data_IF_037276814684
#
_entry.id   IF_037276814684
#
_cell.length_a   1.000
_cell.length_b   1.000
_cell.length_c   1.000
_cell.angle_alpha   90.00
_cell.angle_beta   90.00
_cell.angle_gamma   90.00
#
_symmetry.space_group_name_H-M   'P 1'
#
loop_
_entity.id
_entity.type
_entity.pdbx_description
1 polymer ?
#
# COMPACT_ATOMS: atom_id res chain seq x y z
N UNK A 1 7.10 -17.83 -6.56
CA UNK A 1 8.10 -16.95 -6.92
C UNK A 1 7.73 -16.19 -5.86
N UNK A 2 9.39 -16.37 -5.13
CA UNK A 2 9.42 -14.86 -4.37
C UNK A 2 10.50 -14.12 -4.96
N UNK A 3 9.43 -13.63 -5.47
CA UNK A 3 10.32 -12.45 -6.30
C UNK A 3 10.74 -11.00 -5.03
N UNK A 4 12.31 -10.85 -4.34
CA UNK A 4 13.07 -10.02 -3.95
C UNK A 4 13.03 -8.83 -5.33
N UNK A 5 12.32 -7.70 -4.74
CA UNK A 5 11.99 -6.57 -5.54
C UNK A 5 11.40 -5.28 -5.62
N UNK A 6 12.20 -4.47 -6.45
CA UNK A 6 11.78 -2.73 -5.92
C UNK A 6 11.02 -2.60 -6.74
N UNK A 7 9.39 -2.91 -6.99
CA UNK A 7 9.09 -2.71 -8.27
C UNK A 7 8.43 -0.77 -8.22
N UNK A 8 8.34 -0.25 -9.34
CA UNK A 8 7.83 1.23 -9.27
C UNK A 8 7.09 1.27 -10.37
N UNK A 9 5.61 1.69 -10.14
CA UNK A 9 4.59 1.32 -11.05
C UNK A 9 3.47 2.62 -10.87
N UNK A 10 3.79 3.13 -12.22
CA UNK A 10 3.07 4.95 -12.51
C UNK A 10 1.85 4.79 -13.36
N UNK A 11 0.59 3.89 -12.99
CA UNK A 11 -0.65 3.90 -14.26
C UNK A 11 -1.55 4.95 -14.22
N UNK A 12 -2.33 5.67 -15.25
CA UNK A 12 -3.16 6.30 -15.05
C UNK A 12 -4.21 5.60 -13.80
N UNK A 13 -4.44 4.52 -14.75
CA UNK A 13 -5.81 3.63 -14.00
C UNK A 13 -5.37 2.16 -13.74
N UNK A 14 -5.72 1.30 -12.57
CA UNK A 14 -4.69 0.44 -12.48
C UNK A 14 -5.60 -0.32 -11.11
N UNK A 15 -5.05 -1.69 -10.76
CA UNK A 15 -5.93 -2.76 -10.01
C UNK A 15 -4.25 -3.47 -9.75
N UNK A 16 -3.58 -3.68 -8.53
CA UNK A 16 -2.46 -4.36 -8.07
C UNK A 16 -2.72 -4.97 -7.41
N UNK A 17 -2.26 -6.57 -7.28
CA UNK A 17 -1.66 -7.23 -6.38
C UNK A 17 -0.75 -8.10 -6.34
N UNK A 18 0.30 -7.69 -5.32
CA UNK A 18 1.28 -8.02 -4.78
C UNK A 18 1.36 -9.00 -3.94
N UNK A 19 2.68 -9.59 -3.38
CA UNK A 19 2.85 -10.87 -2.40
C UNK A 19 4.06 -11.34 -2.79
N UNK A 20 4.98 -10.16 -2.25
CA UNK A 20 6.30 -10.43 -2.21
C UNK A 20 6.78 -10.81 -0.39
N UNK A 21 7.64 -11.60 -0.23
CA UNK A 21 7.72 -12.23 0.94
C UNK A 21 9.32 -10.97 1.95
N UNK A 22 9.65 -10.74 0.99
CA UNK A 22 10.42 -9.53 1.33
C UNK A 22 10.28 -8.24 0.19
N UNK A 23 10.44 -6.86 0.79
CA UNK A 23 10.58 -6.01 -0.96
C UNK A 23 9.92 -4.29 -0.12
N UNK A 24 10.04 -3.53 -1.04
CA UNK A 24 10.00 -2.49 -1.09
C UNK A 24 8.75 -1.75 -2.35
N UNK A 25 7.99 -1.47 -2.12
CA UNK A 25 6.88 -0.88 -3.00
C UNK A 25 6.29 0.48 -3.38
N UNK A 26 6.95 0.62 -4.16
CA UNK A 26 6.37 2.31 -4.95
C UNK A 26 5.45 2.32 -6.13
N UNK A 27 4.22 2.66 -5.66
CA UNK A 27 3.21 3.60 -6.87
C UNK A 27 2.53 4.70 -6.22
N UNK A 28 2.67 5.25 -7.52
CA UNK A 28 1.98 6.42 -7.99
C UNK A 28 0.71 6.57 -9.05
N UNK A 29 -0.64 5.86 -8.99
CA UNK A 29 -1.96 5.77 -9.51
C UNK A 29 -2.27 7.17 -9.70
N UNK A 30 -3.09 7.71 -10.72
CA UNK A 30 -4.37 8.66 -10.48
C UNK A 30 -5.08 8.04 -10.47
N UNK A 31 -5.84 6.73 -10.31
CA UNK A 31 -7.11 5.91 -9.63
C UNK A 31 -6.82 5.23 -9.52
N UNK A 32 -7.27 4.21 -8.98
CA UNK A 32 -6.76 2.42 -8.22
C UNK A 32 -7.14 2.12 -7.08
N UNK A 33 -6.82 0.61 -7.44
CA UNK A 33 -6.75 -0.15 -6.18
C UNK A 33 -5.82 -1.05 -5.78
N UNK A 34 -5.23 -1.33 -4.81
CA UNK A 34 -3.79 -1.61 -4.45
C UNK A 34 -4.51 -3.12 -3.04
N UNK A 35 -3.61 -4.13 -3.35
CA UNK A 35 -4.14 -5.08 -2.50
C UNK A 35 -2.53 -5.89 -2.26
N UNK A 36 -2.15 -5.41 -1.10
CA UNK A 36 -0.37 -6.14 -0.68
C UNK A 36 -0.29 -6.93 0.55
N UNK A 37 0.21 -8.31 0.46
CA UNK A 37 0.23 -8.80 1.55
C UNK A 37 1.74 -9.13 2.26
N UNK A 38 2.87 -8.62 2.17
CA UNK A 38 3.86 -8.75 2.44
C UNK A 38 4.30 -9.07 3.99
N UNK A 39 5.57 -10.34 3.85
CA UNK A 39 5.40 -11.14 5.10
C UNK A 39 6.33 -10.12 5.91
N UNK A 40 7.78 -9.21 5.33
CA UNK A 40 8.31 -8.28 5.94
C UNK A 40 8.55 -6.94 4.36
N UNK A 41 8.41 -5.60 4.72
CA UNK A 41 8.82 -4.74 4.06
C UNK A 41 8.24 -3.44 4.17
N UNK A 42 8.52 -2.58 3.28
CA UNK A 42 8.20 -1.07 3.24
C UNK A 42 7.42 -0.79 2.22
N UNK A 43 6.21 -0.22 2.21
CA UNK A 43 5.01 0.43 0.83
C UNK A 43 4.99 2.05 1.02
N UNK A 44 5.22 2.48 -0.19
CA UNK A 44 4.70 4.07 -0.40
C UNK A 44 4.11 4.02 -1.58
N UNK A 45 2.49 4.89 -1.44
CA UNK A 45 1.74 4.87 -2.18
C UNK A 45 1.10 6.64 -2.59
N UNK A 46 1.34 7.02 -3.49
CA UNK A 46 0.53 7.94 -3.81
C UNK A 46 -0.44 8.28 -4.76
N UNK A 47 -1.47 7.96 -4.22
CA UNK A 47 -2.15 7.79 -5.76
C UNK A 47 -3.59 9.64 -5.68
N UNK A 48 -3.94 9.94 -6.63
CA UNK A 48 -5.52 10.63 -6.25
C UNK A 48 -6.34 10.15 -5.92
N UNK A 49 -6.69 9.12 -6.50
CA UNK A 49 -7.98 8.67 -5.63
C UNK A 49 -8.16 7.20 -5.87
N UNK A 50 -8.56 6.29 -4.76
CA UNK A 50 -8.66 5.16 -4.92
C UNK A 50 -9.37 4.20 -3.37
N UNK A 51 -8.41 2.53 -3.49
CA UNK A 51 -8.75 2.04 -2.04
C UNK A 51 -7.38 1.28 -2.04
N UNK A 52 -7.10 0.77 -0.58
CA UNK A 52 -5.99 0.11 -0.31
C UNK A 52 -6.15 -0.84 0.40
N UNK A 53 -5.47 -1.99 0.04
CA UNK A 53 -5.73 -3.08 1.32
C UNK A 53 -4.63 -3.60 1.81
N UNK A 54 -3.74 -3.58 2.72
CA UNK A 54 -2.43 -3.67 3.08
C UNK A 54 -2.44 -4.72 4.40
N UNK A 55 -1.65 -5.62 4.09
CA UNK A 55 -1.66 -6.97 5.50
C UNK A 55 -0.19 -7.55 5.42
N UNK A 56 0.70 -6.30 6.05
CA UNK A 56 2.23 -7.00 6.32
C UNK A 56 1.80 -8.08 7.88
N UNK A 57 3.11 -9.07 7.55
CA UNK A 57 3.76 -9.40 8.96
C UNK A 57 4.19 -8.72 10.09
N UNK A 58 5.39 -7.83 9.34
CA UNK A 58 6.09 -6.96 9.73
C UNK A 58 6.28 -5.04 8.44
N UNK A 59 6.23 -4.44 9.08
CA UNK A 59 6.78 -3.39 8.04
C UNK A 59 6.21 -1.96 8.04
N UNK A 60 6.82 -1.21 7.19
CA UNK A 60 6.35 0.63 7.16
C UNK A 60 5.53 0.82 6.33
N UNK A 61 3.95 1.25 6.49
CA UNK A 61 3.87 1.97 5.27
C UNK A 61 3.69 3.57 5.30
N UNK A 62 3.34 3.92 4.44
CA UNK A 62 3.40 5.22 3.73
C UNK A 62 2.51 5.93 2.99
N UNK A 63 1.45 6.35 3.15
CA UNK A 63 0.18 6.56 1.80
C UNK A 63 0.07 7.97 2.04
N UNK A 64 0.15 8.69 0.40
CA UNK A 64 -0.06 10.19 0.54
C UNK A 64 -1.21 10.60 -0.57
N UNK A 65 -2.84 10.47 -0.33
CA UNK A 65 -3.40 10.35 -1.20
C UNK A 65 -3.95 11.87 -1.37
N UNK A 66 -5.17 11.98 -2.52
CA UNK A 66 -6.10 13.28 -2.33
C UNK A 66 -7.09 12.72 -1.13
N UNK A 67 -7.72 11.32 -2.68
CA UNK A 67 -8.71 10.56 -1.65
C UNK A 67 -8.25 9.16 -1.19
N UNK A 68 -8.87 8.76 -0.32
CA UNK A 68 -8.42 7.19 0.14
C UNK A 68 -9.50 6.40 1.05
N UNK A 69 -9.69 5.13 0.33
CA UNK A 69 -10.53 3.95 1.21
C UNK A 69 -9.02 3.40 1.78
N UNK A 70 -8.52 3.38 2.75
CA UNK A 70 -7.36 2.34 3.46
C UNK A 70 -7.88 1.53 4.30
N UNK A 71 -7.67 -0.11 4.44
CA UNK A 71 -7.91 -0.79 5.38
C UNK A 71 -6.09 -1.67 5.38
N UNK A 72 -5.88 -1.60 6.95
CA UNK A 72 -4.47 -2.13 7.05
C UNK A 72 -4.63 -2.96 8.16
N UNK A 73 -4.02 -4.05 8.23
CA UNK A 73 -3.80 -4.94 9.24
C UNK A 73 -2.54 -5.52 9.58
N UNK A 74 -1.51 -4.90 10.49
CA UNK A 74 -0.13 -5.04 10.42
C UNK A 74 -0.19 -6.04 11.55
N UNK A 75 0.39 -7.13 11.54
CA UNK A 75 0.64 -7.65 12.78
C UNK A 75 2.17 -6.61 13.83
N UNK A 76 2.93 -6.38 12.98
CA UNK A 76 4.06 -5.51 13.62
C UNK A 76 4.32 -4.42 12.52
N UNK A 77 4.90 -2.92 13.34
CA UNK A 77 5.40 -1.82 12.35
C UNK A 77 4.68 -0.51 12.36
N UNK A 78 4.88 0.12 11.77
CA UNK A 78 3.84 1.42 12.01
C UNK A 78 3.27 1.85 10.39
N UNK A 79 2.19 2.57 10.67
CA UNK A 79 1.56 3.28 9.82
C UNK A 79 1.36 4.89 9.70
N UNK A 80 1.94 5.62 8.48
CA UNK A 80 1.50 7.25 7.98
C UNK A 80 0.74 7.39 7.45
N UNK A 81 -0.38 7.58 7.11
CA UNK A 81 -1.04 8.40 6.62
C UNK A 81 -1.14 9.66 6.61
N UNK A 82 -1.21 10.33 5.36
CA UNK A 82 -1.53 11.81 4.92
C UNK A 82 -2.63 12.11 3.98
N UNK A 83 -3.48 11.79 4.10
CA UNK A 83 -4.54 12.46 2.56
C UNK A 83 -5.09 14.07 3.23
N UNK A 84 -6.00 13.95 2.09
CA UNK A 84 -6.76 15.37 2.14
C UNK A 84 -8.22 14.57 2.33
N UNK A 85 -8.56 13.31 2.15
CA UNK A 85 -9.74 13.10 2.86
C UNK A 85 -9.65 11.52 2.59
N UNK A 86 -10.04 11.18 3.71
CA UNK A 86 -10.09 9.06 3.92
C UNK A 86 -11.04 9.06 4.94
N UNK A 87 -11.21 7.67 4.31
CA UNK A 87 -11.58 6.56 5.13
C UNK A 87 -10.76 5.65 5.70
N UNK A 88 -10.34 5.36 7.56
CA UNK A 88 -9.24 4.79 7.70
C UNK A 88 -9.83 3.35 8.36
N UNK A 89 -9.54 2.25 8.12
CA UNK A 89 -9.91 1.12 8.82
C UNK A 89 -8.42 0.55 8.85
N UNK A 90 -7.97 0.65 10.41
CA UNK A 90 -6.95 -0.48 11.17
C UNK A 90 -7.65 -1.49 12.17
N UNK A 91 -7.61 -2.57 11.65
CA UNK A 91 -7.81 -3.97 12.84
C UNK A 91 -6.93 -4.07 13.39
N UNK A 92 -6.81 -4.64 14.62
CA UNK A 92 -6.04 -4.89 15.61
C UNK A 92 -5.46 -6.50 14.82
#
# INVERSE_FOLDING_TARGET
MSTTGSPKVCPKTGSLKVLPKTGSLKEIPKTGSLKVLPKTGSLKVLPKTGSLKVLPKTGSLKVLPKTISLKVLPKTGSLKVLPRTISLKVLP
#
